data_IF_748758968056
#
_entry.id   IF_748758968056
#
_cell.length_a   1.000
_cell.length_b   1.000
_cell.length_c   1.000
_cell.angle_alpha   90.00
_cell.angle_beta   90.00
_cell.angle_gamma   90.00
#
_symmetry.space_group_name_H-M   'P 1'
#
loop_
_entity.id
_entity.type
_entity.pdbx_description
1 polymer ?
#
# COMPACT_ATOMS: atom_id res chain seq x y z
N UNK A 1 34.40 -10.07 7.39
CA UNK A 1 33.13 -10.09 7.38
C UNK A 1 32.72 -10.61 5.89
N UNK A 2 32.55 -11.85 5.56
CA UNK A 2 32.24 -12.13 4.27
C UNK A 2 30.47 -12.21 4.36
N UNK A 3 30.18 -11.22 3.51
CA UNK A 3 28.83 -11.51 3.10
C UNK A 3 28.17 -11.99 1.38
N UNK A 4 27.05 -12.98 1.33
CA UNK A 4 26.50 -13.60 0.18
C UNK A 4 25.37 -12.50 -0.20
N UNK A 5 25.75 -12.11 -1.32
CA UNK A 5 24.34 -11.55 -1.98
C UNK A 5 23.61 -12.59 -3.34
N UNK A 6 22.42 -12.95 -2.61
CA UNK A 6 21.69 -13.61 -4.14
C UNK A 6 20.49 -13.01 -4.47
N UNK A 7 20.39 -12.77 -5.98
CA UNK A 7 19.11 -12.28 -6.27
C UNK A 7 18.12 -13.39 -7.65
N UNK A 8 16.58 -13.30 -7.43
CA UNK A 8 15.98 -14.13 -7.79
C UNK A 8 14.89 -12.91 -8.71
N UNK A 9 14.48 -13.69 -9.87
CA UNK A 9 14.40 -12.96 -10.63
C UNK A 9 12.64 -13.26 -10.51
N UNK A 10 11.86 -13.30 -9.72
CA UNK A 10 10.39 -14.05 -9.29
C UNK A 10 9.56 -13.21 -8.89
N UNK A 11 8.02 -13.41 -8.85
CA UNK A 11 7.08 -12.70 -8.19
C UNK A 11 7.27 -13.14 -6.81
N UNK A 12 6.91 -11.78 -5.77
CA UNK A 12 7.44 -11.98 -4.17
C UNK A 12 6.17 -12.58 -3.79
N UNK A 13 4.74 -12.95 -4.60
CA UNK A 13 3.99 -13.70 -4.51
C UNK A 13 4.16 -15.08 -3.80
N UNK A 14 4.94 -15.78 -4.32
CA UNK A 14 5.57 -16.86 -4.13
C UNK A 14 6.86 -17.10 -4.28
N UNK A 15 7.74 -17.33 -3.04
CA UNK A 15 9.32 -17.12 -2.72
C UNK A 15 9.64 -18.89 -2.33
N UNK A 16 9.52 -19.69 -3.64
CA UNK A 16 10.05 -20.81 -3.27
C UNK A 16 11.36 -21.92 -2.83
N UNK A 17 12.38 -20.43 -3.24
CA UNK A 17 14.24 -21.00 -2.92
C UNK A 17 13.93 -20.36 -1.53
N UNK A 18 12.89 -19.91 -0.94
CA UNK A 18 13.11 -19.17 0.96
C UNK A 18 12.36 -20.60 1.59
N UNK A 19 13.11 -21.25 2.51
CA UNK A 19 12.44 -21.87 3.27
C UNK A 19 11.13 -21.61 4.37
N UNK A 20 10.43 -21.68 4.83
CA UNK A 20 9.82 -21.25 5.93
C UNK A 20 10.74 -20.55 7.30
N UNK A 21 10.57 -19.87 7.45
CA UNK A 21 11.20 -19.21 8.91
C UNK A 21 12.41 -18.90 8.45
N UNK A 22 12.92 -18.89 7.31
CA UNK A 22 14.49 -19.07 7.51
C UNK A 22 15.05 -17.29 7.12
N UNK A 23 14.08 -16.59 7.10
CA UNK A 23 14.39 -14.82 7.12
C UNK A 23 14.37 -14.14 8.13
N UNK A 24 14.91 -13.17 8.67
CA UNK A 24 15.41 -12.32 9.52
C UNK A 24 14.43 -11.16 9.73
N UNK A 25 14.56 -10.23 8.22
CA UNK A 25 14.44 -9.68 8.13
C UNK A 25 13.64 -8.99 6.84
N UNK A 26 13.17 -8.43 6.22
CA UNK A 26 12.12 -7.74 4.76
C UNK A 26 12.22 -6.65 4.89
N UNK A 27 12.93 -5.98 4.22
CA UNK A 27 12.57 -4.19 4.37
C UNK A 27 11.99 -4.41 2.36
N UNK A 28 11.34 -3.92 2.47
CA UNK A 28 10.10 -3.31 1.04
C UNK A 28 9.56 -2.29 0.75
N UNK A 29 8.96 -1.93 -0.02
CA UNK A 29 8.66 -0.80 -0.39
C UNK A 29 7.42 -0.92 -2.11
N UNK A 30 6.49 -1.76 -2.00
CA UNK A 30 5.58 -2.56 -2.55
C UNK A 30 5.52 -0.89 -3.83
N UNK A 31 4.50 -1.28 -4.89
CA UNK A 31 4.16 -0.43 -5.64
C UNK A 31 3.04 -0.19 -4.60
N UNK A 32 2.51 1.25 -4.75
CA UNK A 32 1.78 2.00 -3.77
C UNK A 32 0.34 2.25 -4.48
N UNK A 33 -0.67 1.25 -4.47
CA UNK A 33 -1.91 1.31 -4.44
C UNK A 33 -2.65 3.40 -4.97
N UNK A 34 -3.30 3.19 -5.33
CA UNK A 34 -3.95 4.84 -5.75
C UNK A 34 -3.26 5.75 -6.04
N UNK A 35 -1.55 5.45 -6.27
CA UNK A 35 -0.66 6.40 -7.07
C UNK A 35 -0.68 6.02 -8.60
N UNK A 36 -0.94 6.64 -9.40
CA UNK A 36 -1.28 6.90 -10.56
C UNK A 36 -0.21 6.22 -11.72
N UNK A 37 0.82 6.30 -11.17
CA UNK A 37 2.34 5.79 -12.41
C UNK A 37 2.21 4.36 -11.86
N UNK A 38 1.75 3.56 -10.96
CA UNK A 38 1.47 2.41 -10.58
C UNK A 38 0.04 1.56 -11.49
N UNK A 39 -0.84 2.28 -11.71
CA UNK A 39 -2.52 1.80 -12.11
C UNK A 39 -2.11 1.13 -13.49
N UNK A 40 -0.98 1.08 -14.32
CA UNK A 40 -0.81 -0.04 -15.48
C UNK A 40 -0.07 -1.17 -14.78
N UNK A 41 0.13 -1.03 -13.57
CA UNK A 41 1.11 -2.39 -13.30
C UNK A 41 -0.34 -3.23 -12.73
N UNK A 42 -1.17 -2.68 -11.77
CA UNK A 42 -2.28 -3.44 -10.68
C UNK A 42 -3.31 -3.43 -12.04
N UNK A 43 -3.57 -3.00 -13.18
CA UNK A 43 -4.57 -2.86 -13.68
C UNK A 43 -4.31 -4.39 -15.05
N UNK A 44 -2.94 -4.45 -15.08
CA UNK A 44 -2.33 -6.24 -15.76
C UNK A 44 -2.47 -7.21 -14.68
N UNK A 45 -2.12 -6.82 -13.31
CA UNK A 45 -2.04 -7.54 -12.57
C UNK A 45 -3.75 -8.30 -12.13
N UNK A 46 -4.45 -7.41 -11.94
CA UNK A 46 -5.93 -7.73 -11.66
C UNK A 46 -6.86 -6.86 -12.60
N UNK A 47 -7.62 -7.78 -13.31
CA UNK A 47 -9.03 -7.67 -13.97
C UNK A 47 -10.09 -6.75 -12.94
N UNK A 48 -9.99 -7.12 -12.05
CA UNK A 48 -11.27 -6.34 -10.90
C UNK A 48 -10.41 -4.54 -10.53
N UNK A 49 -8.96 -4.58 -10.44
CA UNK A 49 -8.58 -3.44 -10.47
C UNK A 49 -8.60 -2.46 -11.81
N UNK A 50 -8.49 -3.17 -12.74
CA UNK A 50 -8.16 -2.65 -14.14
C UNK A 50 -9.99 -1.86 -14.44
N UNK A 51 -11.26 -3.47 -14.17
CA UNK A 51 -12.61 -2.64 -14.95
C UNK A 51 -12.74 -1.59 -13.48
N UNK A 52 -12.85 -1.49 -12.23
CA UNK A 52 -13.00 -1.05 -11.18
C UNK A 52 -12.15 1.09 -11.69
N UNK A 53 -11.02 0.99 -11.70
CA UNK A 53 -10.27 2.28 -12.50
C UNK A 53 -11.17 3.17 -13.95
N UNK A 54 -11.77 1.90 -14.89
CA UNK A 54 -11.97 2.45 -15.68
C UNK A 54 -13.80 3.07 -15.37
N UNK A 55 -14.53 2.17 -14.62
CA UNK A 55 -15.51 2.87 -14.28
C UNK A 55 -15.51 3.41 -13.18
N UNK A 56 -14.23 4.37 -12.58
CA UNK A 56 -14.10 5.36 -11.94
C UNK A 56 -14.57 5.06 -10.35
N UNK A 57 -14.71 3.78 -9.76
CA UNK A 57 -15.01 3.58 -8.80
C UNK A 57 -13.54 3.55 -7.40
N UNK A 58 -13.60 4.54 -7.59
CA UNK A 58 -12.18 5.13 -5.95
C UNK A 58 -12.09 3.81 -4.79
N UNK A 59 -12.71 3.22 -4.06
CA UNK A 59 -12.86 2.88 -3.31
C UNK A 59 -12.39 0.82 -3.78
N UNK A 60 -13.16 0.76 -4.67
CA UNK A 60 -13.30 -0.47 -5.34
C UNK A 60 -11.78 -1.08 -5.89
N UNK A 61 -11.25 0.02 -6.92
CA UNK A 61 -10.07 0.17 -7.91
C UNK A 61 -9.05 -0.19 -6.10
N UNK A 62 -9.43 0.69 -4.97
CA UNK A 62 -8.13 0.46 -4.21
C UNK A 62 -8.01 -0.73 -3.18
N UNK A 63 -9.28 -1.55 -3.15
CA UNK A 63 -9.49 -3.02 -2.34
C UNK A 63 -9.06 -3.82 -3.41
N UNK A 64 -9.02 -3.61 -4.73
CA UNK A 64 -8.79 -4.96 -5.65
C UNK A 64 -7.22 -4.56 -5.81
N UNK A 65 -6.98 -3.58 -6.02
CA UNK A 65 -5.01 -3.52 -5.82
C UNK A 65 -4.21 -3.91 -4.43
N UNK A 66 -4.81 -4.04 -3.58
CA UNK A 66 -4.03 -4.17 -2.45
C UNK A 66 -4.62 -6.15 -2.18
N UNK A 67 -5.79 -6.78 -3.05
CA UNK A 67 -5.82 -7.61 -3.03
C UNK A 67 -4.76 -8.81 -4.36
N UNK A 68 -3.92 -7.86 -4.65
CA UNK A 68 -2.64 -7.99 -5.49
C UNK A 68 -1.44 -8.28 -4.75
N UNK A 69 -1.60 -7.02 -3.62
CA UNK A 69 -0.45 -7.29 -2.43
C UNK A 69 -0.68 -8.70 -1.50
N UNK A 70 -1.99 -8.74 -1.37
CA UNK A 70 -2.27 -9.82 -0.11
C UNK A 70 -1.50 -11.13 -0.13
N UNK A 71 -0.95 -11.63 -0.91
CA UNK A 71 -0.41 -13.13 -1.48
C UNK A 71 0.61 -12.83 -1.39
N UNK A 72 1.28 -11.70 -1.16
CA UNK A 72 3.58 -10.87 -0.55
C UNK A 72 3.00 -11.03 0.74
N UNK A 73 1.86 -10.46 1.24
CA UNK A 73 2.25 -10.42 2.92
C UNK A 73 1.77 -11.77 3.11
N UNK A 74 1.35 -12.67 3.00
CA UNK A 74 1.40 -14.27 3.30
C UNK A 74 2.46 -14.68 3.29
N UNK A 75 3.24 -14.49 2.04
CA UNK A 75 4.31 -15.15 2.14
C UNK A 75 5.49 -14.73 2.71
N UNK A 76 5.86 -13.13 2.69
CA UNK A 76 6.42 -12.70 3.58
C UNK A 76 5.83 -12.88 4.96
N UNK A 77 5.36 -13.12 5.38
CA UNK A 77 4.70 -13.88 7.10
C UNK A 77 5.29 -15.23 6.89
N UNK A 78 5.05 -16.25 5.93
CA UNK A 78 5.76 -17.57 5.54
C UNK A 78 7.25 -17.98 6.13
N UNK A 79 8.23 -16.87 5.06
CA UNK A 79 9.56 -17.20 5.17
C UNK A 79 10.16 -15.88 6.30
N UNK A 80 9.30 -15.36 6.91
CA UNK A 80 10.04 -14.70 8.56
C UNK A 80 10.06 -15.93 9.47
N UNK A 81 11.41 -15.76 10.14
CA UNK A 81 11.65 -16.58 11.26
C UNK A 81 10.57 -15.89 12.54
N UNK A 82 9.92 -16.99 13.91
CA UNK A 82 9.55 -16.20 14.73
C UNK A 82 10.62 -14.94 15.69
N UNK A 83 9.75 -14.03 15.82
CA UNK A 83 10.62 -12.60 16.23
C UNK A 83 11.59 -11.48 15.00
N UNK A 84 11.78 -12.19 13.82
CA UNK A 84 11.69 -11.47 12.53
C UNK A 84 10.93 -10.34 12.17
N UNK A 85 11.22 -9.44 11.31
CA UNK A 85 11.03 -8.16 11.17
C UNK A 85 11.03 -7.92 10.03
N UNK A 86 9.66 -7.20 9.89
CA UNK A 86 8.70 -6.63 8.49
C UNK A 86 8.53 -4.82 8.26
N UNK A 87 9.59 -4.45 7.30
CA UNK A 87 9.75 -3.46 7.63
C UNK A 87 8.93 -2.59 6.24
N UNK A 88 8.06 -2.20 5.78
CA UNK A 88 7.49 -1.97 4.86
C UNK A 88 7.41 -0.37 4.94
N UNK A 89 8.05 0.38 3.92
CA UNK A 89 7.81 1.56 3.37
C UNK A 89 6.60 1.69 2.37
N UNK A 90 5.85 2.65 2.89
CA UNK A 90 4.17 3.06 2.54
C UNK A 90 3.98 4.20 2.18
N UNK A 91 3.52 4.78 2.02
CA UNK A 91 2.36 6.20 2.11
C UNK A 91 1.51 6.29 1.49
N UNK A 92 0.47 6.94 1.90
CA UNK A 92 -0.87 7.54 2.07
C UNK A 92 -1.33 8.09 0.46
N UNK A 93 -2.07 7.47 -0.43
CA UNK A 93 -2.39 7.94 -1.45
C UNK A 93 -3.52 9.29 -1.49
N UNK A 94 -3.99 10.48 -2.00
CA UNK A 94 -4.62 11.18 -2.04
C UNK A 94 -5.18 11.65 -3.87
N UNK A 95 -6.59 11.05 -3.74
CA UNK A 95 -6.47 11.02 -5.44
C UNK A 95 -8.19 11.54 -5.33
N UNK A 96 -8.71 12.16 -6.85
CA UNK A 96 -9.65 12.65 -7.07
C UNK A 96 -9.89 11.01 -8.44
N UNK A 97 -10.90 11.12 -7.98
CA UNK A 97 -11.23 9.21 -9.31
C UNK A 97 -12.94 10.25 -9.12
N UNK A 98 -13.58 9.73 -10.91
CA UNK A 98 -14.42 10.62 -11.14
C UNK A 98 -14.92 12.05 -10.63
N UNK A 99 -15.60 13.00 -9.86
CA UNK A 99 -15.90 14.23 -9.19
C UNK A 99 -15.63 13.64 -7.64
N UNK A 100 -14.84 12.44 -6.97
CA UNK A 100 -14.70 12.32 -5.38
C UNK A 100 -13.10 12.24 -5.49
N UNK A 101 -12.45 13.40 -4.20
CA UNK A 101 -10.87 13.62 -3.93
C UNK A 101 -11.45 13.00 -2.27
N UNK A 102 -10.33 11.73 -2.42
CA UNK A 102 -10.03 11.25 -1.08
C UNK A 102 -8.97 10.97 -0.92
N UNK A 103 -8.55 10.77 0.51
CA UNK A 103 -7.44 10.23 1.02
C UNK A 103 -8.02 8.12 0.95
N UNK A 104 -6.52 7.54 0.19
CA UNK A 104 -6.60 6.16 0.43
C UNK A 104 -5.63 5.83 1.54
N UNK A 105 -6.15 5.11 2.62
CA UNK A 105 -5.52 5.01 3.70
C UNK A 105 -4.63 3.76 3.09
N UNK A 106 -3.47 3.66 2.36
CA UNK A 106 -2.76 2.34 2.32
C UNK A 106 -1.94 1.54 3.33
N UNK A 107 -1.24 2.60 4.78
CA UNK A 107 -0.70 2.00 5.63
C UNK A 107 -1.49 1.36 6.27
N UNK A 108 -2.71 2.31 6.77
CA UNK A 108 -3.89 1.20 7.63
C UNK A 108 -4.50 -0.02 6.88
N UNK A 109 -4.93 -0.75 5.79
CA UNK A 109 -4.93 -1.19 4.52
C UNK A 109 -4.44 -2.73 5.16
N UNK A 110 -2.87 -2.16 4.92
CA UNK A 110 -1.37 -3.12 4.69
C UNK A 110 -1.47 -3.78 6.60
N UNK A 111 -1.57 -2.75 7.02
CA UNK A 111 -1.53 -3.00 8.63
C UNK A 111 -2.71 -3.76 9.18
N UNK A 112 -3.77 -3.86 8.42
CA UNK A 112 -5.00 -4.40 8.88
C UNK A 112 -4.84 -6.07 8.37
N UNK A 113 -3.94 -6.36 6.98
CA UNK A 113 -3.88 -7.47 6.90
C UNK A 113 -2.78 -8.20 7.42
N UNK A 114 -1.80 -7.64 7.81
CA UNK A 114 -0.61 -8.23 8.62
C UNK A 114 -1.10 -8.47 9.83
N UNK A 115 -1.68 -7.71 10.73
CA UNK A 115 -2.84 -8.44 11.60
C UNK A 115 -3.49 -9.56 11.47
N UNK A 116 -4.38 -9.55 10.38
CA UNK A 116 -5.03 -11.14 10.26
C UNK A 116 -3.92 -12.22 9.61
N UNK A 117 -2.95 -11.57 9.28
CA UNK A 117 -1.96 -13.11 9.23
C UNK A 117 -1.04 -13.50 10.30
N UNK A 118 -1.42 -12.86 11.55
CA UNK A 118 -0.34 -13.28 12.98
C UNK A 118 0.69 -12.21 12.71
N UNK A 119 1.55 -10.74 12.27
CA UNK A 119 2.25 -10.02 12.67
C UNK A 119 2.00 -9.41 14.07
N UNK A 120 2.58 -9.35 14.73
CA UNK A 120 2.10 -8.19 15.50
C UNK A 120 3.14 -6.97 14.90
N UNK A 121 2.51 -5.74 14.92
CA UNK A 121 2.82 -4.30 14.87
C UNK A 121 3.70 -3.42 15.95
N UNK A 122 4.56 -2.67 15.61
CA UNK A 122 5.70 -1.65 16.07
C UNK A 122 4.93 -0.78 15.75
N UNK A 123 5.19 0.07 16.48
CA UNK A 123 4.71 1.82 16.07
C UNK A 123 5.45 2.25 14.84
N UNK A 124 4.73 2.90 14.25
CA UNK A 124 5.57 3.78 12.65
C UNK A 124 6.18 4.67 12.77
N UNK A 125 7.58 4.35 11.92
CA UNK A 125 8.72 5.14 11.97
C UNK A 125 7.80 6.07 10.73
N UNK A 126 7.46 7.80 11.17
CA UNK A 126 7.09 8.65 9.97
C UNK A 126 8.57 9.55 9.41
N UNK A 127 8.53 8.71 7.81
CA UNK A 127 9.68 9.30 7.39
C UNK A 127 9.06 10.84 6.41
N UNK A 128 9.78 12.07 6.98
CA UNK A 128 8.92 13.26 6.79
C UNK A 128 10.31 13.83 5.38
N UNK A 129 9.60 13.55 4.18
CA UNK A 129 10.65 14.48 2.77
C UNK A 129 10.60 15.70 2.80
N UNK A 130 11.03 16.21 3.19
CA UNK A 130 11.24 17.90 2.61
C UNK A 130 11.37 17.78 0.83
N UNK A 131 10.28 18.60 0.24
CA UNK A 131 10.39 18.71 -1.27
C UNK A 131 10.70 20.73 -1.24
N UNK A 132 11.38 20.44 -2.31
CA UNK A 132 11.56 21.87 -3.11
C UNK A 132 10.38 22.57 -3.41
N UNK A 133 9.53 21.73 -3.51
CA UNK A 133 8.16 22.17 -4.52
C UNK A 133 6.96 21.58 -3.55
N UNK A 134 6.36 23.00 -2.80
CA UNK A 134 5.73 22.34 -1.72
C UNK A 134 4.17 22.27 -2.67
N UNK A 135 4.17 23.07 -3.24
CA UNK A 135 2.71 23.08 -4.11
C UNK A 135 2.71 21.93 -5.39
N UNK A 136 3.67 20.67 -5.52
CA UNK A 136 3.46 19.60 -6.13
C UNK A 136 3.17 18.62 -5.65
N UNK A 137 3.12 18.53 -4.31
CA UNK A 137 2.83 17.67 -3.25
C UNK A 137 1.44 18.04 -2.40
N UNK A 138 1.10 19.18 -2.44
CA UNK A 138 0.09 19.87 -1.63
C UNK A 138 -0.60 20.01 -2.39
N UNK A 139 -1.19 19.25 -3.72
CA UNK A 139 -2.59 19.24 -4.52
C UNK A 139 -3.19 19.81 -3.80
N UNK A 140 -4.28 21.12 -4.64
CA UNK A 140 -5.75 21.49 -4.05
C UNK A 140 -6.09 20.86 -2.90
N UNK A 141 -5.76 20.09 -2.44
CA UNK A 141 -6.53 19.08 -1.06
C UNK A 141 -5.92 18.53 0.13
N UNK A 142 -4.38 18.94 -0.01
CA UNK A 142 -3.94 18.99 1.65
C UNK A 142 -4.23 19.27 2.70
N UNK A 143 -5.84 18.87 3.04
CA UNK A 143 -6.21 19.29 4.32
C UNK A 143 -5.46 19.49 5.69
N UNK A 144 -5.26 21.05 6.16
CA UNK A 144 -4.56 20.47 7.71
C UNK A 144 -4.63 19.11 8.38
N UNK A 145 -3.13 19.09 8.89
CA UNK A 145 -3.65 17.77 10.16
C UNK A 145 -5.07 18.23 10.80
N UNK A 146 -5.50 17.15 11.18
CA UNK A 146 -7.14 17.56 11.76
C UNK A 146 -8.39 18.40 11.02
N UNK A 147 -8.04 18.42 9.73
CA UNK A 147 -9.67 19.06 9.22
C UNK A 147 -9.71 17.77 8.45
N UNK A 148 -11.45 17.13 9.26
CA UNK A 148 -12.19 16.37 8.51
C UNK A 148 -13.20 16.98 8.43
N UNK A 149 -14.03 16.86 6.58
CA UNK A 149 -15.08 17.87 5.53
C UNK A 149 -16.04 16.89 6.38
N UNK A 150 -17.33 17.08 6.91
CA UNK A 150 -18.26 16.25 6.86
C UNK A 150 -19.03 16.21 5.56
N UNK A 151 -19.08 14.99 4.74
CA UNK A 151 -19.85 14.86 3.81
C UNK A 151 -21.23 15.23 3.91
N UNK A 152 -21.41 16.04 2.84
CA UNK A 152 -22.91 16.68 2.79
C UNK A 152 -23.72 16.16 2.09
N UNK A 153 -24.69 15.51 2.52
CA UNK A 153 -25.20 14.60 1.89
C UNK A 153 -26.37 15.71 0.51
N UNK A 154 -25.89 15.03 -1.19
CA UNK A 154 -26.10 15.75 -1.75
C UNK A 154 -27.47 16.42 -2.03
N UNK A 155 -29.12 15.65 -1.08
CA UNK A 155 -29.55 15.35 -0.88
C UNK A 155 -30.52 16.63 -0.09
N UNK A 156 -29.32 16.83 0.87
CA UNK A 156 -30.06 17.77 1.82
C UNK A 156 -29.51 19.24 2.01
N UNK A 157 -28.16 19.63 1.15
CA UNK A 157 -27.47 20.09 1.16
C UNK A 157 -26.51 20.62 2.82
N UNK A 158 -26.79 19.81 3.58
CA UNK A 158 -26.49 19.90 4.99
C UNK A 158 -25.17 18.92 5.66
#
# INVERSE_FOLDING_TARGET
MKTTHRVYFENSERMPALPAGSVDLIVTSPPYPMIEMWDGLFARLSPAARNALTQQHGLAAFEAMHRVLDPVWAEAHRVLRPGGFACINIGDATRTIGDTFMLYPNHSRILTRCLELGFTPLPAILWRKQTNSPNKFMGSGMLPAGAYERRTDAATGR
#
